data_IF_099711083592
#
_entry.id   IF_099711083592
#
_cell.length_a   1.000
_cell.length_b   1.000
_cell.length_c   1.000
_cell.angle_alpha   90.00
_cell.angle_beta   90.00
_cell.angle_gamma   90.00
#
_symmetry.space_group_name_H-M   'P 1'
#
loop_
_entity.id
_entity.type
_entity.pdbx_description
1 polymer ?
#
# COMPACT_ATOMS: atom_id res chain seq x y z
N UNK A 1 10.79 -22.85 -1.91
CA UNK A 1 11.26 -22.94 -1.10
C UNK A 1 9.90 -23.11 0.20
N UNK A 2 9.70 -24.11 1.00
CA UNK A 2 8.56 -24.27 1.74
C UNK A 2 8.70 -23.08 2.76
N UNK A 3 9.62 -22.56 3.06
CA UNK A 3 10.15 -21.41 4.32
C UNK A 3 10.31 -19.76 3.13
N UNK A 4 10.21 -19.43 1.80
CA UNK A 4 9.53 -18.64 1.47
C UNK A 4 8.06 -18.38 0.97
N UNK A 5 7.60 -18.01 1.93
CA UNK A 5 6.24 -17.89 1.91
C UNK A 5 5.63 -16.36 1.29
N UNK A 6 5.34 -15.79 0.16
CA UNK A 6 4.74 -14.97 -0.49
C UNK A 6 3.98 -14.20 0.52
N UNK A 7 4.22 -12.62 0.49
CA UNK A 7 2.90 -11.96 0.99
C UNK A 7 2.29 -10.88 0.32
N UNK A 8 0.94 -10.94 0.03
CA UNK A 8 -0.09 -10.22 -0.86
C UNK A 8 -0.74 -9.03 0.05
N UNK A 9 -0.90 -7.82 -0.08
CA UNK A 9 -1.66 -7.18 0.61
C UNK A 9 -2.60 -6.39 -0.23
N UNK A 10 -3.75 -6.44 0.22
CA UNK A 10 -4.63 -5.54 -0.71
C UNK A 10 -5.10 -4.49 0.60
N UNK A 11 -5.16 -2.98 0.18
CA UNK A 11 -5.19 -2.31 0.92
C UNK A 11 -6.31 -1.51 0.45
N UNK A 12 -6.79 -1.59 0.54
CA UNK A 12 -8.75 -0.77 0.16
C UNK A 12 -8.25 0.85 1.46
N UNK A 13 -8.92 1.98 0.40
CA UNK A 13 -8.89 3.07 0.88
C UNK A 13 -10.07 3.97 0.81
N UNK A 14 -10.91 4.27 1.66
CA UNK A 14 -12.38 4.81 0.86
C UNK A 14 -12.28 6.12 1.66
N UNK A 15 -12.43 7.60 0.59
CA UNK A 15 -12.07 8.72 0.74
C UNK A 15 -12.83 9.49 0.25
N UNK A 16 -13.23 10.45 0.89
CA UNK A 16 -14.43 11.44 0.19
C UNK A 16 -13.65 12.65 -0.73
N UNK A 17 -14.35 12.77 -1.52
CA UNK A 17 -14.09 13.18 -2.89
C UNK A 17 -13.01 14.77 -2.36
N UNK A 18 -13.57 15.86 -1.35
CA UNK A 18 -12.76 16.70 -1.17
C UNK A 18 -10.89 16.36 -0.92
N UNK A 19 -10.91 15.13 -0.04
CA UNK A 19 -9.28 14.73 0.50
C UNK A 19 -8.70 13.62 -0.74
N UNK A 20 -9.55 13.85 -1.91
CA UNK A 20 -8.73 12.50 -2.86
C UNK A 20 -7.69 12.38 -3.29
N UNK A 21 -7.66 13.91 -4.21
CA UNK A 21 -6.36 14.17 -4.89
C UNK A 21 -5.14 14.35 -4.10
N UNK A 22 -5.44 14.74 -2.56
CA UNK A 22 -4.12 14.81 -1.35
C UNK A 22 -4.18 13.39 -1.28
N UNK A 23 -5.04 12.09 -0.87
CA UNK A 23 -4.63 10.29 -0.79
C UNK A 23 -3.82 10.25 -1.69
N UNK A 24 -4.55 10.21 -3.26
CA UNK A 24 -3.78 10.19 -4.44
C UNK A 24 -2.41 10.71 -4.57
N UNK A 25 -2.12 11.86 -4.25
CA UNK A 25 -0.71 12.39 -3.82
C UNK A 25 -0.14 11.28 -2.96
N UNK A 26 -0.45 11.40 -2.20
CA UNK A 26 0.40 10.48 -1.03
C UNK A 26 0.95 9.14 -1.70
N UNK A 27 -0.15 8.38 -1.98
CA UNK A 27 0.22 7.03 -2.37
C UNK A 27 0.76 6.59 -3.32
N UNK A 28 0.81 7.47 -4.47
CA UNK A 28 1.49 7.85 -5.60
C UNK A 28 2.94 7.45 -4.99
N UNK A 29 3.22 8.63 -4.53
CA UNK A 29 4.57 9.10 -3.77
C UNK A 29 4.96 7.51 -3.25
N UNK A 30 3.90 7.06 -2.41
CA UNK A 30 4.31 5.38 -1.42
C UNK A 30 4.93 4.72 -2.74
N UNK A 31 3.93 4.63 -3.34
CA UNK A 31 4.66 3.44 -4.60
C UNK A 31 5.56 3.58 -5.24
N UNK A 32 5.80 4.63 -5.78
CA UNK A 32 7.60 5.20 -6.06
C UNK A 32 8.05 4.76 -5.60
N UNK A 33 8.49 5.09 -4.16
CA UNK A 33 9.38 4.34 -2.83
C UNK A 33 9.69 2.72 -2.87
N UNK A 34 8.07 2.69 -2.32
CA UNK A 34 7.90 1.39 -1.97
C UNK A 34 8.64 0.25 -3.16
N UNK A 35 8.61 0.53 -4.52
CA UNK A 35 8.85 -0.28 -5.64
C UNK A 35 10.69 -0.45 -5.67
N UNK A 36 10.75 0.76 -4.62
CA UNK A 36 12.79 0.16 -4.37
C UNK A 36 13.11 -0.26 -3.16
N UNK A 37 11.99 -1.00 -2.38
CA UNK A 37 12.42 -1.56 -1.02
C UNK A 37 12.82 -3.22 -1.59
N UNK A 38 14.13 -3.62 -0.93
CA UNK A 38 14.44 -4.87 -0.43
C UNK A 38 13.45 -5.64 -0.69
N UNK A 39 13.03 -6.82 -1.59
CA UNK A 39 12.23 -7.49 -1.83
C UNK A 39 10.58 -7.45 -1.78
N UNK A 40 10.47 -6.02 -2.60
CA UNK A 40 9.34 -5.67 -3.17
C UNK A 40 8.80 -6.54 -4.33
N UNK A 41 8.07 -7.04 -4.78
CA UNK A 41 7.57 -7.52 -5.68
C UNK A 41 6.47 -7.00 -6.86
N UNK A 42 5.88 -6.37 -6.25
CA UNK A 42 4.74 -5.46 -6.76
C UNK A 42 4.33 -4.06 -5.51
N UNK A 43 4.44 -3.34 -5.93
CA UNK A 43 3.35 -2.54 -5.37
C UNK A 43 2.91 -1.34 -6.16
N UNK A 44 1.74 -1.13 -6.11
CA UNK A 44 0.78 0.22 -7.09
C UNK A 44 -0.46 0.48 -6.69
N UNK A 45 -0.88 1.15 -6.53
CA UNK A 45 -2.32 2.08 -6.92
C UNK A 45 -3.28 1.95 -7.48
N UNK A 46 -3.96 1.62 -7.52
CA UNK A 46 -5.57 1.51 -8.84
C UNK A 46 -6.70 1.98 -7.96
N UNK A 47 -7.47 2.54 -9.32
CA UNK A 47 -8.55 3.42 -8.44
C UNK A 47 -9.83 2.65 -9.35
N UNK A 48 -10.82 2.14 -8.57
CA UNK A 48 -12.02 2.18 -8.85
C UNK A 48 -12.81 2.28 -9.64
N UNK A 49 -13.07 1.14 -10.70
CA UNK A 49 -14.07 1.88 -12.12
C UNK A 49 -15.50 1.96 -11.83
N UNK A 50 -15.64 1.82 -10.65
CA UNK A 50 -17.17 1.80 -10.31
C UNK A 50 -17.51 2.89 -9.30
N UNK A 51 -16.47 3.13 -8.56
CA UNK A 51 -16.69 3.93 -7.42
C UNK A 51 -15.36 4.85 -7.12
N UNK A 52 -15.93 6.02 -7.13
CA UNK A 52 -14.78 7.10 -7.27
C UNK A 52 -14.02 7.18 -5.73
N UNK A 53 -14.51 7.05 -4.70
CA UNK A 53 -14.76 6.94 -3.64
C UNK A 53 -13.48 5.74 -2.73
N UNK A 54 -13.09 4.73 -4.18
CA UNK A 54 -12.28 3.36 -3.73
C UNK A 54 -11.39 3.68 -4.38
N UNK A 55 -9.89 3.70 -4.01
CA UNK A 55 -8.99 3.00 -4.40
C UNK A 55 -7.98 1.85 -3.66
N UNK A 56 -7.02 1.32 -4.08
CA UNK A 56 -6.47 -0.14 -3.36
C UNK A 56 -5.05 0.05 -3.89
N UNK A 57 -4.37 -0.23 -2.96
CA UNK A 57 -2.90 -0.20 -3.04
C UNK A 57 -2.91 -1.58 -3.06
N UNK A 58 -2.57 -2.17 -3.99
CA UNK A 58 -1.86 -3.87 -3.98
C UNK A 58 -0.13 -3.78 -4.16
N UNK A 59 -0.11 -4.97 -2.86
CA UNK A 59 1.23 -5.00 -2.99
C UNK A 59 2.01 -6.01 -2.44
N UNK A 60 3.24 -6.83 -3.00
CA UNK A 60 3.68 -8.18 -3.23
C UNK A 60 5.14 -8.29 -2.64
N UNK A 61 5.01 -9.16 -1.25
CA UNK A 61 6.18 -8.93 -1.09
C UNK A 61 7.02 -9.91 -0.74
N UNK A 62 8.56 -10.88 -1.13
CA UNK A 62 9.17 -11.75 -1.25
C UNK A 62 8.95 -12.92 -0.29
N UNK A 63 8.72 -12.23 1.07
CA UNK A 63 8.59 -12.96 2.40
C UNK A 63 8.33 -11.56 3.35
N UNK A 64 8.08 -11.97 4.96
CA UNK A 64 7.28 -11.85 5.82
C UNK A 64 8.52 -10.48 6.34
N UNK A 65 10.08 -10.76 6.47
CA UNK A 65 11.11 -9.98 6.67
C UNK A 65 11.25 -8.75 5.75
N UNK A 66 11.02 -8.76 4.54
CA UNK A 66 10.65 -7.82 3.23
C UNK A 66 9.63 -6.78 3.66
N UNK A 67 8.83 -7.30 4.15
CA UNK A 67 7.23 -6.31 4.41
C UNK A 67 7.79 -5.61 5.55
N UNK A 68 8.53 -6.41 6.83
CA UNK A 68 8.64 -6.01 8.21
C UNK A 68 9.75 -4.68 7.84
N UNK A 69 10.50 -4.60 7.11
CA UNK A 69 11.59 -3.76 6.53
C UNK A 69 10.75 -2.65 6.11
N UNK A 70 10.21 -2.95 4.97
CA UNK A 70 8.99 -1.61 4.36
C UNK A 70 8.21 -0.84 5.73
N UNK A 71 7.68 -1.72 6.92
CA UNK A 71 7.23 -1.00 7.50
C UNK A 71 7.78 0.05 8.32
N UNK A 72 9.11 0.08 8.20
CA UNK A 72 10.08 1.06 9.20
C UNK A 72 10.98 1.69 8.42
N UNK A 73 10.30 2.01 6.85
CA UNK A 73 11.14 2.94 6.20
C UNK A 73 10.59 4.17 6.45
N UNK A 74 11.54 5.47 6.10
CA UNK A 74 10.93 6.96 6.20
C UNK A 74 10.14 6.93 5.34
N UNK A 75 9.36 6.73 4.46
CA UNK A 75 8.38 6.94 3.15
C UNK A 75 7.33 6.08 3.99
N UNK A 76 6.88 4.45 4.40
CA UNK A 76 6.17 4.11 5.05
C UNK A 76 5.67 5.26 6.44
N UNK A 77 6.53 5.24 7.29
CA UNK A 77 6.99 6.38 8.59
C UNK A 77 6.03 7.52 8.45
N UNK A 78 6.41 8.01 7.20
CA UNK A 78 5.92 9.57 7.04
C UNK A 78 3.92 9.35 6.23
N UNK A 79 4.25 7.99 5.28
CA UNK A 79 2.94 8.61 4.04
C UNK A 79 1.99 7.65 4.44
N UNK A 80 1.98 6.79 5.28
CA UNK A 80 0.87 5.38 5.36
C UNK A 80 0.34 6.52 6.47
N UNK A 81 0.68 7.32 7.49
CA UNK A 81 -0.28 7.88 9.15
C UNK A 81 -0.78 9.37 7.93
N UNK A 82 -0.29 10.03 6.87
CA UNK A 82 -1.14 10.97 6.13
C UNK A 82 -2.29 10.46 5.76
N UNK A 83 -1.93 9.51 4.77
CA UNK A 83 -2.94 8.49 4.35
C UNK A 83 -4.14 8.23 5.25
N UNK A 84 -3.82 7.74 6.08
CA UNK A 84 -5.08 7.13 7.87
C UNK A 84 -5.65 8.51 8.24
N UNK A 85 -5.14 9.48 8.15
CA UNK A 85 -5.61 10.94 8.64
C UNK A 85 -6.65 11.14 7.71
N UNK A 86 -6.71 10.94 6.22
CA UNK A 86 -7.63 11.47 5.43
C UNK A 86 -8.32 10.79 4.61
N UNK A 87 -8.35 9.12 5.27
CA UNK A 87 -9.55 8.16 4.46
C UNK A 87 -9.59 7.17 5.64
N UNK A 88 -10.35 6.40 5.49
CA UNK A 88 -10.03 4.96 6.25
C UNK A 88 -9.71 3.66 5.00
N UNK A 89 -8.72 2.90 6.04
CA UNK A 89 -7.80 1.67 5.50
C UNK A 89 -8.16 0.70 5.78
N UNK A 90 -8.31 -0.46 5.14
CA UNK A 90 -8.96 -1.46 5.11
C UNK A 90 -7.74 -2.73 4.34
N UNK A 91 -7.45 -3.38 5.59
CA UNK A 91 -5.60 -4.71 5.19
C UNK A 91 -6.58 -5.68 4.95
N UNK A 92 -6.56 -6.36 3.96
CA UNK A 92 -6.16 -7.96 3.46
C UNK A 92 -4.82 -8.50 3.46
N UNK A 93 -4.59 -9.98 4.22
CA UNK A 93 -2.94 -10.10 3.85
C UNK A 93 -3.46 -11.76 3.75
N UNK A 94 -3.25 -12.05 2.43
CA UNK A 94 -2.55 -13.21 1.80
C UNK A 94 -1.04 -13.86 1.78
N UNK A 95 -0.84 -14.82 2.53
CA UNK A 95 0.16 -15.70 2.40
C UNK A 95 0.25 -16.72 0.98
N UNK A 96 1.28 -17.18 0.44
CA UNK A 96 1.23 -18.07 -0.56
C UNK A 96 2.89 -18.75 -1.07
#
# INVERSE_FOLDING_TARGET
NIYNIMIRLNVFIRVKEEKREAVLVAAKELVTASQKDKGCIAYDVFESATRHDVLMICETWKDAEALSAHEHTPHFMTLVPQIEELAEMKIEKFEF
#
